data_IF_802578472127
#
_entry.id   IF_802578472127
#
_cell.length_a   1.000
_cell.length_b   1.000
_cell.length_c   1.000
_cell.angle_alpha   90.00
_cell.angle_beta   90.00
_cell.angle_gamma   90.00
#
_symmetry.space_group_name_H-M   'P 1'
#
loop_
_entity.id
_entity.type
_entity.pdbx_description
1 polymer ?
#
# COMPACT_ATOMS: atom_id res chain seq x y z
N UNK A 1 -8.62 43.61 -40.17
CA UNK A 1 -8.51 42.20 -40.10
C UNK A 1 -6.76 42.04 -40.24
N UNK A 2 -5.31 42.71 -40.10
CA UNK A 2 -4.60 42.56 -39.72
C UNK A 2 -3.75 42.34 -38.21
N UNK A 3 -4.98 43.41 -37.42
CA UNK A 3 -4.71 43.44 -36.05
C UNK A 3 -5.07 42.44 -35.40
N UNK A 4 -6.76 42.25 -36.13
CA UNK A 4 -7.55 41.22 -35.52
C UNK A 4 -6.31 39.73 -35.59
N UNK A 5 -5.76 39.27 -36.55
CA UNK A 5 -5.38 38.18 -37.12
C UNK A 5 -3.78 38.14 -36.30
N UNK A 6 -3.35 38.97 -35.74
CA UNK A 6 -2.34 39.32 -34.71
C UNK A 6 -2.56 38.90 -33.63
N UNK A 7 -3.59 39.25 -32.58
CA UNK A 7 -4.03 38.96 -31.78
C UNK A 7 -4.56 37.44 -31.30
N UNK A 8 -4.78 37.10 -32.75
CA UNK A 8 -4.88 35.51 -32.68
C UNK A 8 -3.90 34.63 -32.67
N UNK A 9 -3.05 35.32 -32.93
CA UNK A 9 -1.56 34.39 -33.24
C UNK A 9 -1.34 34.46 -31.44
N UNK A 10 -1.41 35.03 -30.93
CA UNK A 10 -0.93 35.83 -29.42
C UNK A 10 -1.61 34.97 -28.50
N UNK A 11 -2.85 34.39 -29.15
CA UNK A 11 -3.86 34.07 -27.74
C UNK A 11 -3.67 32.21 -28.46
N UNK A 12 -2.96 32.19 -29.23
CA UNK A 12 -2.64 30.34 -29.39
C UNK A 12 -0.80 29.98 -28.92
N UNK A 13 -0.11 31.33 -28.51
CA UNK A 13 0.94 30.87 -28.16
C UNK A 13 0.96 29.76 -26.90
N UNK A 14 -0.02 29.78 -25.76
CA UNK A 14 -0.49 28.71 -24.82
C UNK A 14 -0.56 27.33 -25.14
N UNK A 15 -0.96 27.47 -26.14
CA UNK A 15 -1.42 26.12 -27.14
C UNK A 15 -0.33 25.18 -27.70
N UNK A 16 1.16 26.14 -28.30
CA UNK A 16 2.36 25.27 -28.13
C UNK A 16 3.63 25.56 -27.02
N UNK A 17 3.20 25.91 -25.97
CA UNK A 17 3.87 25.99 -24.64
C UNK A 17 3.52 24.87 -23.53
N UNK A 18 2.69 24.02 -24.38
CA UNK A 18 2.37 22.43 -23.91
C UNK A 18 3.25 21.87 -23.62
N UNK A 19 3.90 21.47 -22.56
CA UNK A 19 5.02 20.37 -22.53
C UNK A 19 4.29 19.10 -22.51
N UNK A 20 4.80 18.15 -23.37
CA UNK A 20 3.87 17.25 -23.86
C UNK A 20 3.99 16.31 -22.03
N UNK A 21 3.21 16.73 -20.87
CA UNK A 21 3.14 16.44 -19.26
C UNK A 21 1.54 17.04 -18.59
N UNK A 22 1.64 18.30 -19.30
CA UNK A 22 0.72 19.15 -18.28
C UNK A 22 -0.67 18.74 -18.50
N UNK A 23 -1.02 17.68 -18.06
CA UNK A 23 -2.87 17.32 -18.06
C UNK A 23 -2.34 17.77 -16.28
N UNK A 24 -3.48 18.34 -16.11
CA UNK A 24 -3.77 18.59 -14.69
C UNK A 24 -4.09 16.98 -13.79
N UNK A 25 -3.78 16.34 -14.24
CA UNK A 25 -4.56 14.69 -13.21
C UNK A 25 -2.83 14.74 -12.09
N UNK A 26 -3.88 14.05 -11.04
CA UNK A 26 -2.24 13.02 -10.27
C UNK A 26 -1.28 12.67 -11.20
N UNK A 27 -0.57 13.38 -10.80
CA UNK A 27 1.00 12.24 -11.38
C UNK A 27 1.20 11.40 -11.20
N UNK A 28 1.97 10.21 -12.38
CA UNK A 28 1.67 8.80 -12.01
C UNK A 28 2.27 8.75 -10.73
N UNK A 29 3.47 9.02 -9.90
CA UNK A 29 4.18 9.45 -8.64
C UNK A 29 2.98 9.48 -7.89
N UNK A 30 2.26 10.31 -7.54
CA UNK A 30 1.10 10.67 -6.43
C UNK A 30 0.22 9.37 -6.40
N UNK A 31 -0.22 8.59 -7.68
CA UNK A 31 -1.01 7.71 -7.84
C UNK A 31 -0.04 5.96 -7.47
N UNK A 32 1.01 6.40 -7.34
CA UNK A 32 1.99 5.57 -7.08
C UNK A 32 1.66 5.39 -5.96
N UNK A 33 2.34 6.61 -5.08
CA UNK A 33 2.38 6.90 -3.41
C UNK A 33 0.67 6.29 -2.74
N UNK A 34 -0.07 6.75 -3.17
CA UNK A 34 -1.42 6.45 -2.84
C UNK A 34 -1.52 4.84 -2.80
N UNK A 35 -1.48 4.35 -4.07
CA UNK A 35 -1.40 2.81 -4.01
C UNK A 35 -0.69 2.07 -3.05
N UNK A 36 0.44 2.31 -2.86
CA UNK A 36 1.54 1.97 -1.77
C UNK A 36 0.82 1.90 -0.54
N UNK A 37 0.36 2.61 0.16
CA UNK A 37 -0.44 3.25 1.48
C UNK A 37 -1.15 2.64 1.53
N UNK A 38 -2.38 2.41 0.21
CA UNK A 38 -3.10 1.79 0.52
C UNK A 38 -3.27 0.37 0.77
N UNK A 39 -2.19 -0.74 -0.45
CA UNK A 39 -1.88 -1.73 -0.15
C UNK A 39 -1.51 -2.10 1.11
N UNK A 40 -0.36 -1.44 1.39
CA UNK A 40 0.07 -1.63 2.66
C UNK A 40 -1.02 -1.20 3.89
N UNK A 41 -2.05 -0.35 4.24
CA UNK A 41 -2.72 -0.35 5.51
C UNK A 41 -3.74 -1.76 4.97
N UNK A 42 -3.91 -2.05 3.71
CA UNK A 42 -5.28 -3.13 3.64
C UNK A 42 -4.30 -4.20 4.12
N UNK A 43 -2.84 -4.55 3.52
CA UNK A 43 -2.44 -6.17 4.12
C UNK A 43 -2.20 -6.07 5.70
N UNK A 44 -1.72 -4.98 6.19
CA UNK A 44 -0.95 -4.65 7.73
C UNK A 44 -2.58 -5.18 8.79
N UNK A 45 -4.03 -4.08 8.10
CA UNK A 45 -5.20 -4.68 8.73
C UNK A 45 -5.40 -5.71 9.00
N UNK A 46 -5.24 -7.15 7.75
CA UNK A 46 -5.85 -8.35 7.25
C UNK A 46 -5.00 -8.85 8.23
N UNK A 47 -3.94 -8.69 8.17
CA UNK A 47 -2.33 -9.86 9.02
C UNK A 47 -2.66 -9.36 10.29
N UNK A 48 -2.87 -8.02 11.41
CA UNK A 48 -3.44 -7.86 12.64
C UNK A 48 -4.64 -8.24 12.93
N UNK A 49 -6.14 -8.85 11.98
CA UNK A 49 -6.95 -9.44 12.63
C UNK A 49 -6.93 -10.60 12.83
N UNK A 50 -6.02 -11.43 11.55
CA UNK A 50 -5.89 -12.96 12.10
C UNK A 50 -4.18 -12.71 13.05
N UNK A 51 -3.27 -12.17 13.43
CA UNK A 51 -2.53 -12.12 14.36
C UNK A 51 -3.48 -12.24 15.84
N UNK A 52 -4.37 -11.00 15.81
CA UNK A 52 -5.33 -11.52 16.93
C UNK A 52 -5.89 -12.54 17.70
N UNK A 53 -6.39 -12.90 16.34
CA UNK A 53 -7.36 -13.81 16.41
C UNK A 53 -6.07 -15.31 16.71
N UNK A 54 -5.32 -15.37 16.44
CA UNK A 54 -3.94 -16.75 16.96
C UNK A 54 -3.76 -16.31 17.98
N UNK A 55 -3.50 -15.16 18.44
CA UNK A 55 -2.55 -14.84 19.78
C UNK A 55 -4.15 -15.04 20.88
N UNK A 56 -5.24 -14.88 20.44
CA UNK A 56 -6.47 -15.01 21.34
C UNK A 56 -6.68 -16.62 21.40
N UNK A 57 -6.52 -17.29 20.54
CA UNK A 57 -6.28 -18.66 20.66
C UNK A 57 -5.81 -19.45 21.11
N UNK A 58 -4.46 -19.16 21.33
CA UNK A 58 -3.77 -19.75 21.88
C UNK A 58 -3.25 -18.90 23.43
N UNK A 59 -3.88 -17.59 23.89
CA UNK A 59 -3.88 -18.00 25.28
C UNK A 59 -5.33 -18.96 26.32
N UNK A 60 -6.39 -18.98 25.02
CA UNK A 60 -7.15 -19.73 25.95
C UNK A 60 -6.52 -21.34 25.73
N UNK A 61 -6.46 -21.85 24.38
CA UNK A 61 -5.82 -22.88 24.52
C UNK A 61 -4.72 -23.65 25.76
N UNK A 62 -3.23 -22.75 26.15
CA UNK A 62 -2.85 -22.58 26.94
C UNK A 62 -3.42 -22.46 28.46
N UNK A 63 -4.36 -21.70 28.61
CA UNK A 63 -5.05 -21.41 29.95
C UNK A 63 -6.08 -23.06 30.14
N UNK A 64 -6.48 -23.18 29.38
CA UNK A 64 -7.11 -24.71 29.05
C UNK A 64 -5.96 -26.27 29.30
N UNK A 65 -4.71 -26.11 28.91
CA UNK A 65 -3.45 -27.08 28.99
C UNK A 65 -2.30 -26.61 28.84
N UNK A 66 -1.83 -26.41 30.05
CA UNK A 66 -0.88 -25.39 30.49
C UNK A 66 0.10 -27.01 30.13
N UNK A 67 0.28 -28.03 30.61
CA UNK A 67 1.25 -28.91 30.15
C UNK A 67 1.61 -28.96 28.52
N UNK A 68 0.77 -28.14 27.79
CA UNK A 68 1.31 -27.98 26.14
C UNK A 68 1.34 -26.96 25.68
N UNK A 69 2.03 -25.86 26.81
CA UNK A 69 2.13 -24.53 26.57
C UNK A 69 3.59 -24.41 25.37
N UNK A 70 4.37 -24.94 25.78
CA UNK A 70 5.30 -24.95 25.31
C UNK A 70 5.88 -25.23 23.61
N UNK A 71 4.69 -26.54 23.40
CA UNK A 71 4.42 -26.87 21.69
C UNK A 71 3.47 -25.65 21.35
N UNK A 72 3.07 -25.34 22.04
CA UNK A 72 1.60 -24.11 21.50
C UNK A 72 2.36 -22.74 21.39
N UNK A 73 3.53 -22.83 21.87
CA UNK A 73 4.06 -21.42 21.76
C UNK A 73 4.86 -21.72 20.06
N UNK A 74 5.26 -22.28 20.20
CA UNK A 74 6.43 -23.02 18.97
C UNK A 74 5.20 -23.12 17.86
N UNK A 75 4.05 -24.08 17.65
CA UNK A 75 3.17 -23.47 16.42
C UNK A 75 2.53 -22.36 16.69
N UNK A 76 2.08 -21.53 17.35
CA UNK A 76 1.44 -20.14 17.13
C UNK A 76 2.89 -19.40 16.42
N UNK A 77 4.24 -19.48 17.15
CA UNK A 77 4.98 -18.29 16.23
C UNK A 77 5.17 -18.87 14.68
N UNK A 78 5.27 -19.90 14.25
CA UNK A 78 5.24 -20.65 13.27
C UNK A 78 4.06 -19.56 12.24
N UNK A 79 2.84 -19.90 12.65
CA UNK A 79 1.47 -19.64 12.07
C UNK A 79 1.77 -18.00 11.88
N UNK A 80 2.08 -17.32 13.27
CA UNK A 80 2.44 -16.19 13.15
C UNK A 80 3.10 -15.61 12.12
N UNK A 81 4.44 -16.58 12.02
CA UNK A 81 5.51 -15.83 10.69
C UNK A 81 4.95 -16.18 9.79
N UNK A 82 3.57 -17.24 8.90
CA UNK A 82 3.63 -17.04 8.15
C UNK A 82 2.11 -16.11 7.37
N UNK A 83 1.92 -15.61 8.93
CA UNK A 83 1.02 -14.41 8.70
C UNK A 83 0.92 -13.13 8.19
N UNK A 84 2.77 -12.94 9.21
CA UNK A 84 3.49 -12.06 8.78
C UNK A 84 3.99 -12.21 7.52
N UNK A 85 4.57 -12.61 6.83
CA UNK A 85 5.33 -13.19 5.59
C UNK A 85 4.46 -12.03 4.56
N UNK A 86 3.43 -12.30 3.92
CA UNK A 86 2.15 -11.89 3.65
C UNK A 86 2.24 -10.57 3.57
N UNK A 87 2.79 -9.83 4.87
CA UNK A 87 2.56 -8.72 4.83
C UNK A 87 4.24 -7.77 4.81
N UNK A 88 5.16 -8.54 4.99
CA UNK A 88 6.44 -8.65 4.40
C UNK A 88 6.50 -8.61 3.04
N UNK A 89 5.91 -9.60 2.36
CA UNK A 89 5.61 -9.17 0.72
C UNK A 89 5.71 -8.42 0.05
N UNK A 90 4.33 -7.74 0.91
CA UNK A 90 3.29 -6.39 0.15
C UNK A 90 4.64 -5.31 0.65
N UNK A 91 5.28 -5.17 1.45
CA UNK A 91 6.22 -4.99 1.98
C UNK A 91 7.55 -4.09 1.26
N UNK A 92 7.84 -5.41 0.75
CA UNK A 92 9.11 -5.31 -0.24
C UNK A 92 8.58 -5.15 -1.57
N UNK A 93 7.34 -5.42 -2.01
CA UNK A 93 7.18 -4.92 -3.54
C UNK A 93 6.99 -3.48 -3.37
N UNK A 94 6.31 -2.91 -2.54
CA UNK A 94 6.48 -1.60 -2.34
C UNK A 94 8.03 -1.12 -2.30
N UNK A 95 8.82 -1.37 -1.81
CA UNK A 95 10.54 -0.84 -1.21
C UNK A 95 10.75 -1.28 -2.64
N UNK A 96 10.80 -1.89 -3.42
CA UNK A 96 11.64 -2.61 -4.50
C UNK A 96 10.91 -1.35 -5.64
N UNK A 97 9.48 -1.03 -5.75
CA UNK A 97 8.68 -0.41 -6.45
C UNK A 97 8.82 1.11 -6.48
N UNK A 98 8.45 1.32 -5.33
CA UNK A 98 8.50 2.98 -5.22
C UNK A 98 10.09 3.55 -5.03
#
# INVERSE_FOLDING_TARGET
>A
MVLLGSFMLMLAAPVFAQEPGTAAGLGKDALGVLAAGFSMAFASAICGLAQGKAISAACEGAARNPGMADKLQIMMIIGLAFIESLALYTMVIIFVKM
#
